data_IF_282235121444
#
_entry.id   IF_282235121444
#
_cell.length_a   1.000
_cell.length_b   1.000
_cell.length_c   1.000
_cell.angle_alpha   90.00
_cell.angle_beta   90.00
_cell.angle_gamma   90.00
#
_symmetry.space_group_name_H-M   'P 1'
#
loop_
_entity.id
_entity.type
_entity.pdbx_description
1 polymer ?
#
# COMPACT_ATOMS: atom_id res chain seq x y z
N UNK A 1 2.65 -1.38 5.10
CA UNK A 1 3.73 -1.91 4.61
C UNK A 1 4.67 -0.87 3.83
N UNK A 2 3.78 -0.37 2.65
CA UNK A 2 5.19 0.61 2.47
C UNK A 2 5.34 1.75 2.78
N UNK A 3 5.11 1.80 4.40
CA UNK A 3 5.94 2.88 5.16
C UNK A 3 7.19 2.59 5.52
N UNK A 4 7.18 1.30 6.23
CA UNK A 4 8.54 0.56 6.56
C UNK A 4 9.72 0.29 5.80
N UNK A 5 8.99 0.13 4.60
CA UNK A 5 9.99 -0.26 3.52
C UNK A 5 10.34 0.77 2.97
N UNK A 6 10.08 1.92 2.89
CA UNK A 6 10.46 3.16 2.74
C UNK A 6 11.42 3.40 3.50
N UNK A 7 11.05 3.92 5.14
CA UNK A 7 12.33 4.32 6.16
C UNK A 7 13.26 2.99 5.73
N UNK A 8 13.45 2.16 5.52
CA UNK A 8 14.37 0.83 5.97
C UNK A 8 15.29 0.80 4.64
N UNK A 9 14.83 1.68 3.37
CA UNK A 9 15.60 1.27 1.99
C UNK A 9 15.53 0.13 1.41
N UNK A 10 14.69 -0.62 1.17
CA UNK A 10 14.53 -1.78 1.06
C UNK A 10 13.10 -1.70 -0.50
N UNK A 11 13.30 -2.70 -0.75
CA UNK A 11 11.94 -3.29 -1.79
C UNK A 11 10.65 -3.70 -0.91
N UNK A 12 9.72 -3.22 -0.64
CA UNK A 12 8.53 -3.80 -0.02
C UNK A 12 7.34 -4.36 -0.93
N UNK A 13 6.91 -5.29 -0.98
CA UNK A 13 5.64 -5.84 -1.94
C UNK A 13 4.30 -5.78 -0.88
N UNK A 14 3.15 -5.43 -1.18
CA UNK A 14 2.24 -5.61 -1.03
C UNK A 14 1.22 -6.83 -1.81
N UNK A 15 0.80 -7.29 -1.99
CA UNK A 15 -0.32 -8.25 -3.03
C UNK A 15 -0.92 -7.65 -2.93
N UNK A 16 -2.04 -7.95 -4.21
CA UNK A 16 -3.40 -7.81 -4.08
C UNK A 16 -4.09 -8.32 -2.47
N UNK A 17 -5.24 -8.17 -2.50
CA UNK A 17 -5.49 -8.64 -1.41
C UNK A 17 -6.13 -10.64 -1.36
N UNK A 18 -5.79 -11.26 -0.62
CA UNK A 18 -6.29 -12.76 -0.94
C UNK A 18 -5.22 -13.77 -1.40
N UNK A 19 -4.13 -12.98 -2.05
CA UNK A 19 -3.11 -13.69 -2.75
C UNK A 19 -1.96 -14.57 -2.10
N UNK A 20 -1.63 -13.88 -1.13
CA UNK A 20 -0.67 -14.69 0.44
C UNK A 20 -2.01 -14.76 1.60
N UNK A 21 -2.19 -15.93 1.63
CA UNK A 21 -2.60 -16.42 2.91
C UNK A 21 -2.56 -15.82 4.50
N UNK A 22 -3.35 -15.19 5.60
CA UNK A 22 -3.47 -14.78 6.48
C UNK A 22 -3.44 -15.78 7.34
N UNK A 23 -3.45 -17.36 7.06
CA UNK A 23 -4.25 -18.40 7.96
C UNK A 23 -3.09 -18.16 9.44
N UNK A 24 -3.13 -18.55 10.31
CA UNK A 24 -2.27 -18.06 11.93
C UNK A 24 -1.64 -16.62 11.77
N UNK A 25 -2.31 -15.82 10.95
CA UNK A 25 -1.41 -14.25 11.59
C UNK A 25 -2.44 -13.66 12.24
N UNK A 26 -2.00 -13.08 13.28
CA UNK A 26 -3.08 -12.44 14.01
C UNK A 26 -3.71 -11.16 13.57
N UNK A 27 -5.13 -11.29 13.46
CA UNK A 27 -6.02 -10.92 12.89
C UNK A 27 -6.10 -9.57 13.64
N UNK A 28 -5.77 -8.45 12.78
CA UNK A 28 -6.44 -6.67 13.08
C UNK A 28 -7.96 -6.84 12.62
N UNK A 29 -7.90 -7.05 11.21
CA UNK A 29 -9.09 -5.97 10.10
C UNK A 29 -8.88 -7.06 9.33
N UNK A 30 -10.03 -7.78 9.01
CA UNK A 30 -10.68 -8.69 8.07
C UNK A 30 -10.35 -8.32 6.35
N UNK A 31 -10.74 -6.92 6.36
CA UNK A 31 -10.83 -6.66 5.12
C UNK A 31 -10.05 -5.63 4.74
N UNK A 32 -9.10 -5.41 5.78
CA UNK A 32 -7.60 -4.43 5.36
C UNK A 32 -6.69 -5.02 5.20
N UNK A 33 -6.19 -6.69 6.66
CA UNK A 33 -5.10 -7.40 6.39
C UNK A 33 -4.86 -7.37 5.69
N UNK A 34 -3.09 -7.89 5.35
CA UNK A 34 -2.43 -8.16 4.05
C UNK A 34 -1.01 -8.86 4.83
N UNK A 35 -0.37 -10.29 4.24
CA UNK A 35 0.68 -10.15 3.98
C UNK A 35 1.57 -9.71 2.85
N UNK A 36 2.47 -8.83 3.04
CA UNK A 36 3.67 -8.75 2.06
C UNK A 36 5.14 -9.20 2.38
N UNK A 37 6.00 -8.88 1.47
CA UNK A 37 7.63 -9.04 1.41
C UNK A 37 8.39 -7.66 1.55
N UNK A 38 9.49 -7.65 2.17
CA UNK A 38 10.78 -7.27 1.91
C UNK A 38 11.76 -8.21 1.21
N UNK A 39 12.13 -7.24 1.01
CA UNK A 39 13.71 -7.94 -0.03
C UNK A 39 14.44 -6.66 -0.61
N UNK A 40 15.59 -6.87 -0.96
CA UNK A 40 17.14 -5.84 -1.27
C UNK A 40 16.35 -5.50 -2.85
N UNK A 41 15.79 -6.55 -3.61
CA UNK A 41 15.34 -6.17 -5.54
C UNK A 41 13.95 -6.72 -5.17
N UNK A 42 13.64 -6.18 -6.42
CA UNK A 42 12.74 -6.30 -7.10
C UNK A 42 12.27 -8.02 -7.73
N UNK A 43 13.34 -8.54 -7.93
CA UNK A 43 13.70 -9.69 -8.33
C UNK A 43 13.41 -10.93 -6.65
N UNK A 44 14.09 -10.61 -6.00
CA UNK A 44 13.92 -11.04 -4.78
C UNK A 44 12.64 -11.29 -4.24
N UNK A 45 11.98 -9.90 -4.05
CA UNK A 45 10.69 -9.66 -3.52
C UNK A 45 9.77 -10.69 -4.95
N UNK A 46 9.69 -11.09 -5.88
CA UNK A 46 9.14 -11.18 -6.73
C UNK A 46 9.38 -13.42 -6.68
N UNK A 47 10.53 -13.59 -5.94
CA UNK A 47 10.94 -14.55 -5.55
C UNK A 47 10.36 -15.51 -4.65
N UNK A 48 10.31 -14.56 -3.78
CA UNK A 48 9.56 -15.05 -2.31
C UNK A 48 8.42 -14.92 -2.44
N UNK A 49 7.95 -13.86 -3.24
CA UNK A 49 6.13 -13.98 -2.96
C UNK A 49 5.52 -14.96 -4.14
N UNK A 50 6.27 -15.76 -4.88
CA UNK A 50 5.86 -16.62 -5.61
C UNK A 50 5.85 -17.78 -5.17
N UNK A 51 6.29 -18.10 -3.71
CA UNK A 51 6.23 -18.99 -2.91
C UNK A 51 5.21 -19.27 -1.67
N UNK A 52 5.03 -18.00 -1.54
CA UNK A 52 3.92 -17.58 -0.54
C UNK A 52 2.72 -17.57 -1.01
N UNK A 53 2.18 -17.27 -2.20
CA UNK A 53 1.11 -17.03 -3.04
C UNK A 53 0.81 -18.53 -3.23
N UNK A 54 -0.98 -18.16 -3.23
CA UNK A 54 -2.10 -19.73 -3.64
C UNK A 54 -2.87 -19.69 -2.27
N UNK A 55 -3.85 -20.53 -3.21
CA UNK A 55 -5.44 -20.49 -1.92
C UNK A 55 -4.93 -21.58 -1.04
N UNK A 56 -5.74 -21.21 -0.32
CA UNK A 56 -5.16 -21.68 1.34
C UNK A 56 -7.08 -21.51 1.55
N UNK A 57 -7.16 -23.03 2.00
CA UNK A 57 -8.60 -23.03 2.42
C UNK A 57 -9.19 -22.69 3.76
N UNK A 58 -8.08 -22.10 4.43
CA UNK A 58 -8.01 -21.79 5.84
C UNK A 58 -8.38 -20.64 6.00
N UNK A 59 -7.97 -19.83 4.93
CA UNK A 59 -7.90 -18.15 5.15
C UNK A 59 -9.65 -17.99 4.07
N UNK A 60 -10.68 -17.95 4.63
CA UNK A 60 -11.81 -17.59 3.68
C UNK A 60 -11.46 -16.43 2.51
N UNK A 61 -10.90 -15.24 2.48
CA UNK A 61 -10.02 -14.41 1.85
C UNK A 61 -9.17 -14.97 0.97
N UNK A 62 -8.51 -16.03 0.78
CA UNK A 62 -7.75 -16.66 0.16
C UNK A 62 -8.60 -16.70 -1.40
N UNK A 63 -7.59 -15.68 -2.77
CA UNK A 63 -7.98 -15.95 -3.50
C UNK A 63 -8.10 -17.24 -4.23
N UNK A 64 -9.19 -17.77 -5.41
CA UNK A 64 -8.66 -18.67 -6.23
C UNK A 64 -8.08 -18.59 -7.57
N UNK A 65 -7.89 -17.49 -7.85
CA UNK A 65 -6.70 -16.61 -9.31
C UNK A 65 -6.22 -17.63 -8.86
N UNK A 66 -5.05 -17.82 -10.36
CA UNK A 66 -3.93 -18.72 -11.01
C UNK A 66 -2.52 -17.66 -10.01
N UNK A 67 -1.90 -18.23 -9.60
CA UNK A 67 -0.78 -17.62 -9.71
C UNK A 67 0.05 -17.28 -10.80
N UNK A 68 0.31 -15.83 -9.95
CA UNK A 68 1.15 -15.06 -10.90
C UNK A 68 2.82 -15.20 -10.84
N UNK A 69 3.50 -15.43 -12.18
CA UNK A 69 4.36 -15.71 -12.41
C UNK A 69 5.11 -14.63 -12.10
N UNK A 70 5.44 -14.02 -11.14
CA UNK A 70 6.26 -12.76 -10.64
C UNK A 70 7.68 -12.44 -11.07
N UNK A 71 8.42 -13.57 -10.92
CA UNK A 71 9.59 -13.85 -11.03
C UNK A 71 9.78 -13.41 -12.68
N UNK A 72 9.46 -14.05 -13.30
CA UNK A 72 9.87 -14.45 -14.98
C UNK A 72 8.72 -13.31 -15.48
N UNK A 73 8.04 -12.02 -14.77
CA UNK A 73 7.88 -11.10 -15.58
C UNK A 73 8.74 -9.55 -14.91
N UNK A 74 8.89 -10.48 -13.99
CA UNK A 74 9.90 -8.80 -13.40
C UNK A 74 11.53 -8.74 -14.22
N UNK A 75 11.79 -10.00 -14.78
CA UNK A 75 12.71 -9.98 -15.88
C UNK A 75 12.25 -9.46 -17.31
N UNK A 76 11.28 -9.29 -17.29
CA UNK A 76 11.04 -8.87 -18.49
C UNK A 76 10.64 -7.27 -18.77
N UNK A 77 11.26 -6.54 -20.06
CA UNK A 77 10.86 -5.30 -20.42
C UNK A 77 9.55 -5.06 -20.88
N UNK A 78 8.67 -4.26 -20.44
CA UNK A 78 7.58 -3.52 -20.86
C UNK A 78 7.23 -3.81 -22.80
N UNK A 79 6.33 -4.45 -22.90
CA UNK A 79 6.05 -4.38 -24.53
C UNK A 79 6.33 -2.86 -25.15
N UNK A 80 5.71 -1.86 -24.37
CA UNK A 80 6.21 -0.17 -24.57
C UNK A 80 6.57 0.26 -22.77
N UNK A 81 6.85 1.07 -23.38
CA UNK A 81 7.24 2.13 -22.24
C UNK A 81 5.75 2.56 -21.20
N UNK A 82 5.86 1.88 -20.00
CA UNK A 82 4.88 2.81 -19.62
C UNK A 82 4.65 3.64 -19.15
N UNK A 83 3.03 4.20 -19.21
CA UNK A 83 2.27 5.48 -18.70
C UNK A 83 1.65 5.10 -17.44
N UNK A 84 2.33 6.35 -16.88
CA UNK A 84 2.36 6.27 -15.07
C UNK A 84 1.62 7.24 -14.75
N UNK A 85 0.54 7.03 -13.62
CA UNK A 85 -0.49 8.27 -13.31
C UNK A 85 -0.20 8.76 -12.07
N UNK A 86 1.32 9.57 -11.53
CA UNK A 86 1.13 10.82 -10.45
C UNK A 86 0.14 11.00 -10.09
N UNK A 87 -0.47 10.41 -9.14
CA UNK A 87 -1.71 10.89 -8.29
C UNK A 87 -1.28 11.81 -7.62
N UNK A 88 -2.04 13.15 -7.63
CA UNK A 88 -1.77 14.02 -6.18
C UNK A 88 -3.00 13.60 -5.35
N UNK A 89 -3.03 13.39 -4.16
CA UNK A 89 -3.65 12.90 -3.29
C UNK A 89 -4.47 14.05 -2.52
N UNK A 90 -5.15 14.20 -1.75
CA UNK A 90 -5.62 15.12 -0.76
C UNK A 90 -4.98 15.97 0.10
N UNK A 91 -4.17 15.09 0.77
CA UNK A 91 -3.15 15.05 1.71
C UNK A 91 -1.81 15.52 1.54
N UNK A 92 -1.37 16.19 0.06
CA UNK A 92 -0.25 16.21 -0.60
C UNK A 92 0.63 17.03 0.47
N UNK A 93 0.19 17.85 0.87
CA UNK A 93 0.63 18.79 1.51
C UNK A 93 1.57 18.47 3.19
N UNK A 94 1.09 16.88 3.37
CA UNK A 94 1.68 16.63 4.42
C UNK A 94 2.79 15.84 3.76
N UNK A 95 3.51 16.44 2.49
CA UNK A 95 4.63 16.09 1.85
C UNK A 95 5.82 16.54 2.25
N UNK A 96 7.05 16.01 2.91
CA UNK A 96 7.69 16.88 2.85
C UNK A 96 8.57 17.32 1.69
N UNK A 97 8.87 18.69 1.50
CA UNK A 97 9.48 19.28 0.59
C UNK A 97 10.71 18.68 -0.89
N UNK A 98 11.46 17.94 0.09
CA UNK A 98 12.61 17.51 -0.12
C UNK A 98 12.23 16.00 -1.24
N UNK A 99 11.01 15.51 -1.00
CA UNK A 99 10.24 14.86 -1.47
C UNK A 99 9.39 14.83 -2.54
N UNK A 100 8.89 16.15 -2.64
CA UNK A 100 8.13 16.73 -3.67
C UNK A 100 9.02 17.05 -4.87
N UNK A 101 10.52 17.57 -4.47
CA UNK A 101 11.02 17.60 -5.45
C UNK A 101 11.78 16.44 -6.33
N UNK A 102 12.25 15.88 -5.52
CA UNK A 102 12.48 14.53 -5.67
C UNK A 102 11.31 13.35 -7.19
N UNK A 103 10.06 13.65 -6.58
CA UNK A 103 9.22 13.54 -7.27
C UNK A 103 9.06 14.41 -8.28
N UNK A 104 9.68 15.40 -8.28
CA UNK A 104 9.51 16.67 -10.02
C UNK A 104 10.78 15.69 -10.39
N UNK A 105 11.65 15.62 -9.88
CA UNK A 105 12.77 15.26 -10.70
C UNK A 105 12.55 13.72 -11.43
N UNK A 106 11.99 12.72 -10.72
CA UNK A 106 11.38 11.59 -11.82
C UNK A 106 10.51 11.71 -12.51
N UNK A 107 9.69 12.89 -12.41
CA UNK A 107 8.60 13.26 -13.66
C UNK A 107 9.92 13.94 -14.95
N UNK A 108 10.46 14.47 -14.21
CA UNK A 108 11.35 15.00 -15.24
C UNK A 108 12.40 14.01 -16.27
N UNK A 109 13.01 13.34 -15.65
CA UNK A 109 13.46 11.80 -16.31
C UNK A 109 13.03 11.06 -17.01
N UNK A 110 11.66 10.88 -17.04
CA UNK A 110 10.93 9.93 -17.31
C UNK A 110 9.62 10.41 -18.34
N UNK A 111 10.10 11.98 -18.52
CA UNK A 111 9.93 12.40 -19.80
C UNK A 111 8.46 12.19 -20.80
N UNK A 112 7.41 12.47 -20.15
CA UNK A 112 5.83 12.32 -20.91
C UNK A 112 5.22 10.78 -20.70
N UNK A 113 6.27 9.86 -19.81
CA UNK A 113 5.79 9.41 -19.07
C UNK A 113 4.98 8.41 -17.84
N UNK A 114 4.96 10.07 -17.15
CA UNK A 114 4.31 10.58 -16.27
C UNK A 114 3.41 11.92 -16.51
N UNK A 115 1.98 11.59 -16.07
CA UNK A 115 0.74 12.27 -16.15
C UNK A 115 0.05 12.69 -14.78
N UNK A 116 -0.10 13.98 -14.58
CA UNK A 116 -0.29 14.55 -13.14
C UNK A 116 -2.13 13.91 -13.21
N UNK A 117 -2.66 13.10 -12.19
CA UNK A 117 -3.67 12.87 -12.07
C UNK A 117 -4.53 13.56 -10.93
N UNK A 118 -5.56 14.55 -10.68
CA UNK A 118 -6.28 14.14 -9.64
C UNK A 118 -7.62 13.33 -9.81
N UNK A 119 -7.47 12.67 -8.45
CA UNK A 119 -8.67 11.84 -7.97
C UNK A 119 -10.12 12.87 -7.72
N UNK A 120 -11.40 12.27 -8.43
CA UNK A 120 -12.65 12.40 -7.33
C UNK A 120 -12.61 13.19 -6.20
N UNK A 121 -13.09 13.75 -6.07
CA UNK A 121 -13.38 14.79 -4.33
C UNK A 121 -13.56 13.53 -3.65
N UNK A 122 -14.49 12.62 -4.09
CA UNK A 122 -14.63 11.43 -2.79
C UNK A 122 -13.75 10.73 -2.13
N UNK A 123 -12.52 10.53 -2.83
CA UNK A 123 -11.53 9.99 -2.39
C UNK A 123 -10.73 10.24 -1.37
N UNK A 124 -11.36 11.98 -0.83
CA UNK A 124 -10.68 12.84 0.35
C UNK A 124 -11.33 11.75 1.55
N UNK A 125 -12.29 11.14 1.40
CA UNK A 125 -13.05 10.45 2.62
C UNK A 125 -12.61 8.90 2.92
N UNK A 126 -11.70 8.63 2.23
CA UNK A 126 -10.90 7.55 1.82
C UNK A 126 -10.16 6.99 3.48
N UNK A 127 -9.40 7.82 3.72
CA UNK A 127 -8.93 7.46 5.27
C UNK A 127 -9.74 7.55 6.47
N UNK A 128 -10.78 8.25 6.42
CA UNK A 128 -11.75 8.47 7.30
C UNK A 128 -12.35 6.84 7.38
N UNK A 129 -12.67 6.53 6.47
CA UNK A 129 -13.45 5.19 5.58
C UNK A 129 -12.39 3.85 6.49
N UNK A 130 -11.04 4.04 6.11
CA UNK A 130 -10.10 3.12 6.18
C UNK A 130 -10.02 3.18 8.04
N UNK A 131 -9.98 4.17 8.66
CA UNK A 131 -10.27 4.33 10.23
C UNK A 131 -11.28 3.79 10.51
N UNK A 132 -12.52 3.54 10.17
CA UNK A 132 -14.10 3.87 10.79
C UNK A 132 -13.66 1.83 10.79
N UNK A 133 -13.59 1.43 9.48
CA UNK A 133 -13.13 0.06 9.28
C UNK A 133 -11.72 -0.99 10.48
N UNK A 134 -11.00 -0.09 10.66
CA UNK A 134 -9.78 -0.60 11.27
C UNK A 134 -9.98 -0.50 12.58
N UNK A 135 -10.62 0.12 13.17
CA UNK A 135 -10.85 0.66 14.76
C UNK A 135 -11.99 -0.36 14.87
N UNK A 136 -13.24 -0.32 14.22
CA UNK A 136 -14.30 -1.04 14.49
C UNK A 136 -13.92 -2.66 15.32
N UNK A 137 -12.89 -2.99 14.18
CA UNK A 137 -12.35 -4.74 13.63
C UNK A 137 -11.25 -4.71 14.69
N UNK A 138 -10.20 -3.65 14.89
CA UNK A 138 -9.72 -3.50 16.40
C UNK A 138 -10.54 -3.56 17.72
N UNK A 139 -11.44 -3.48 17.73
CA UNK A 139 -12.10 -3.07 18.90
C UNK A 139 -12.67 -5.04 19.26
N UNK A 140 -13.24 -5.20 18.00
CA UNK A 140 -13.77 -6.62 17.83
C UNK A 140 -12.06 -8.10 17.86
N UNK A 141 -11.36 -7.63 17.59
CA UNK A 141 -10.25 -8.84 17.34
C UNK A 141 -10.05 -8.66 18.87
N UNK A 142 -9.67 -7.43 19.45
CA UNK A 142 -8.43 -7.02 20.30
C UNK A 142 -9.76 -7.46 21.41
N UNK A 143 -11.14 -7.55 21.59
CA UNK A 143 -12.05 -7.43 22.68
C UNK A 143 -11.61 -8.06 23.92
N UNK A 144 -11.05 -9.40 24.16
CA UNK A 144 -10.74 -10.60 25.24
C UNK A 144 -9.18 -9.90 25.46
N UNK A 145 -8.17 -9.43 24.85
CA UNK A 145 -7.35 -8.67 25.62
C UNK A 145 -7.20 -7.14 26.50
N UNK A 146 -7.98 -6.42 25.84
CA UNK A 146 -8.97 -5.30 26.56
C UNK A 146 -9.66 -5.45 27.64
N UNK A 147 -10.44 -6.65 27.76
CA UNK A 147 -11.69 -7.23 28.79
C UNK A 147 -10.49 -7.67 30.03
N UNK A 148 -9.19 -8.17 29.40
CA UNK A 148 -8.68 -8.79 30.35
C UNK A 148 -7.43 -8.61 30.66
N UNK A 149 -6.93 -7.56 30.47
CA UNK A 149 -5.23 -7.31 29.93
C UNK A 149 -5.08 -5.71 29.40
N UNK A 150 -6.05 -4.78 30.12
CA UNK A 150 -6.24 -3.68 29.63
C UNK A 150 -4.93 -2.88 29.71
N UNK A 151 -4.07 -3.11 30.79
CA UNK A 151 -2.99 -2.25 31.77
C UNK A 151 -1.71 -3.24 30.78
N UNK A 152 -1.56 -4.30 29.71
CA UNK A 152 -0.50 -4.34 29.06
C UNK A 152 -0.77 -3.83 27.85
N UNK A 153 -1.94 -3.44 27.61
CA UNK A 153 -2.09 -2.72 26.05
C UNK A 153 -1.42 -1.19 25.65
N UNK A 154 -0.39 -0.82 24.96
CA UNK A 154 -0.63 0.32 24.83
C UNK A 154 -1.69 1.56 24.36
N UNK A 155 -1.43 3.01 25.15
CA UNK A 155 -2.23 3.79 24.86
C UNK A 155 -2.92 3.97 23.57
N UNK A 156 -1.67 4.29 22.87
CA UNK A 156 -2.59 4.24 21.25
C UNK A 156 -3.37 2.51 20.77
N UNK A 157 -3.04 2.05 21.65
CA UNK A 157 -4.23 0.46 21.11
C UNK A 157 -5.07 0.53 21.57
N UNK A 158 -5.81 1.06 23.17
CA UNK A 158 -6.64 1.43 23.81
C UNK A 158 -7.85 2.48 23.25
N UNK A 159 -6.77 4.00 23.18
CA UNK A 159 -7.66 4.80 22.19
C UNK A 159 -8.13 4.01 20.93
N UNK A 160 -7.37 3.81 20.27
CA UNK A 160 -8.12 2.80 18.67
C UNK A 160 -8.94 1.73 19.42
N UNK A 161 -9.18 1.03 20.43
CA UNK A 161 -10.48 0.27 20.08
C UNK A 161 -11.74 1.11 20.95
N UNK A 162 -10.86 2.24 22.13
CA UNK A 162 -12.31 2.80 22.61
C UNK A 162 -13.07 3.43 22.02
N UNK A 163 -12.80 4.33 20.98
CA UNK A 163 -13.24 5.05 19.20
C UNK A 163 -13.79 4.19 19.06
N UNK A 164 -13.66 2.73 17.94
CA UNK A 164 -13.87 1.60 17.47
C UNK A 164 -15.49 1.04 18.04
N UNK A 165 -15.05 1.04 19.38
CA UNK A 165 -16.62 0.63 20.32
C UNK A 165 -17.93 1.54 19.95
N UNK A 166 -17.07 2.87 19.29
CA UNK A 166 -18.36 3.66 19.34
C UNK A 166 -19.08 4.21 17.85
N UNK A 167 -17.90 3.56 16.97
CA UNK A 167 -18.64 3.17 15.56
C UNK A 167 -20.16 1.96 15.20
N UNK A 168 -20.75 3.19 14.53
CA UNK A 168 -22.27 2.22 14.41
C UNK A 168 -22.38 1.21 13.24
N UNK A 169 -22.73 0.24 13.39
CA UNK A 169 -22.92 -0.74 12.44
C UNK A 169 -23.01 -0.43 10.67
N UNK A 170 -23.79 0.56 10.98
CA UNK A 170 -24.59 1.30 9.62
C UNK A 170 -23.18 2.18 9.52
N UNK A 171 -22.27 2.48 10.14
CA UNK A 171 -20.81 3.40 9.40
C UNK A 171 -19.92 2.91 9.07
N UNK A 172 -19.96 1.43 9.59
CA UNK A 172 -18.75 0.08 9.36
C UNK A 172 -19.41 -0.31 7.81
N UNK A 173 -20.75 -0.85 8.09
CA UNK A 173 -21.07 -1.23 6.53
C UNK A 173 -20.82 0.08 5.34
N UNK A 174 -21.17 0.95 5.70
CA UNK A 174 -21.13 2.09 4.77
C UNK A 174 -19.56 2.26 3.90
N UNK A 175 -18.73 2.31 5.35
CA UNK A 175 -17.19 2.21 4.63
C UNK A 175 -17.11 0.84 3.95
N UNK A 176 -17.09 -0.13 4.24
CA UNK A 176 -17.24 -1.50 3.56
C UNK A 176 -18.39 -1.35 1.89
N UNK A 177 -18.91 -0.82 2.09
CA UNK A 177 -19.49 -0.51 0.55
C UNK A 177 -18.96 0.29 -0.32
N UNK A 178 -18.46 1.09 0.07
CA UNK A 178 -17.77 2.31 -0.60
C UNK A 178 -16.11 1.69 -1.04
N UNK A 179 -15.39 0.85 -0.52
CA UNK A 179 -14.39 -0.22 -1.60
C UNK A 179 -14.98 -0.51 -2.68
N UNK A 180 -15.74 -1.25 -3.06
CA UNK A 180 -16.59 -1.82 -4.00
C UNK A 180 -16.39 -0.42 -5.22
N UNK A 181 -16.75 0.83 -4.72
CA UNK A 181 -16.98 2.15 -5.32
C UNK A 181 -15.60 2.43 -6.07
N UNK A 182 -14.84 2.56 -5.15
CA UNK A 182 -13.45 2.95 -4.97
C UNK A 182 -12.66 2.30 -6.32
N UNK A 183 -12.78 0.73 -6.06
CA UNK A 183 -12.18 -0.29 -7.12
C UNK A 183 -12.82 -0.53 -8.51
N UNK A 184 -14.11 -0.59 -8.43
CA UNK A 184 -14.76 -0.12 -9.95
C UNK A 184 -14.06 1.34 -10.07
N UNK A 185 -14.38 2.39 -9.87
CA UNK A 185 -13.45 3.65 -10.56
C UNK A 185 -11.87 3.18 -10.94
N UNK A 186 -11.30 2.58 -9.73
CA UNK A 186 -9.79 2.19 -10.62
C UNK A 186 -9.79 1.09 -11.82
N UNK A 187 -10.75 0.16 -11.50
CA UNK A 187 -10.73 -0.76 -12.71
C UNK A 187 -10.83 -0.17 -13.85
N UNK A 188 -11.38 0.95 -14.23
CA UNK A 188 -11.68 1.93 -15.03
C UNK A 188 -10.22 2.90 -15.16
N UNK A 189 -9.89 3.01 -14.70
CA UNK A 189 -8.51 4.03 -14.67
C UNK A 189 -7.23 3.52 -15.36
N UNK A 190 -7.19 1.86 -14.75
CA UNK A 190 -6.15 1.33 -15.28
C UNK A 190 -6.43 0.99 -16.61
N UNK A 191 -7.33 1.01 -17.54
CA UNK A 191 -7.52 1.18 -18.61
C UNK A 191 -6.90 2.01 -19.68
N UNK A 192 -6.54 3.52 -18.84
CA UNK A 192 -5.63 4.49 -19.16
C UNK A 192 -4.41 4.32 -19.15
N UNK A 193 -4.10 3.37 -17.85
CA UNK A 193 -2.45 3.84 -17.55
C UNK A 193 -2.14 2.55 -16.61
N UNK A 194 -0.65 2.26 -17.00
CA UNK A 194 -0.22 1.14 -16.76
C UNK A 194 0.39 0.75 -15.17
N UNK A 195 0.60 1.42 -14.45
CA UNK A 195 0.51 2.01 -12.82
C UNK A 195 0.45 3.06 -12.23
N UNK A 196 -0.10 3.49 -11.03
CA UNK A 196 -0.23 4.56 -9.96
C UNK A 196 1.25 4.67 -9.98
N UNK A 197 1.89 5.92 -9.75
CA UNK A 197 3.20 6.59 -8.97
C UNK A 197 2.79 7.83 -7.94
N UNK A 198 3.19 7.19 -6.65
CA UNK A 198 2.55 8.23 -5.91
C UNK A 198 4.20 7.54 -4.54
N UNK A 199 3.84 8.43 -3.41
CA UNK A 199 5.16 8.70 -1.83
C UNK A 199 4.61 7.18 -1.33
N UNK A 200 5.73 6.55 -0.87
CA UNK A 200 5.26 5.70 0.29
C UNK A 200 5.48 6.21 1.49
N UNK A 201 5.69 7.34 1.97
CA UNK A 201 5.74 7.89 3.45
C UNK A 201 5.79 9.77 2.90
N UNK A 202 5.21 10.22 3.85
CA UNK A 202 5.55 12.02 4.04
C UNK A 202 6.59 12.51 3.89
N UNK A 203 7.89 11.26 4.16
CA UNK A 203 9.29 11.76 3.95
C UNK A 203 10.47 10.79 4.59
N UNK A 204 11.22 11.31 5.10
CA UNK A 204 12.28 10.06 5.97
C UNK A 204 11.61 9.64 7.13
N UNK A 205 12.25 8.67 8.09
CA UNK A 205 12.08 8.45 8.88
C UNK A 205 11.96 8.83 10.20
N UNK A 206 10.89 8.99 10.52
CA UNK A 206 11.17 10.19 12.31
C UNK A 206 12.25 10.10 13.25
N UNK A 207 12.46 10.83 13.85
CA UNK A 207 13.61 10.61 14.55
C UNK A 207 13.02 10.10 16.25
N UNK A 208 13.69 8.93 16.40
CA UNK A 208 13.77 8.85 18.50
C UNK A 208 12.52 6.99 17.76
N UNK A 209 11.81 6.90 19.14
CA UNK A 209 11.36 5.38 19.06
C UNK A 209 9.45 6.12 19.53
N UNK A 210 9.54 7.08 18.96
CA UNK A 210 8.30 7.85 19.81
C UNK A 210 6.40 7.47 18.56
N UNK A 211 7.46 7.91 17.68
CA UNK A 211 6.30 7.35 16.25
C UNK A 211 7.27 6.85 15.13
N UNK A 212 5.70 6.00 14.53
CA UNK A 212 6.87 4.98 13.47
C UNK A 212 6.16 5.53 12.03
N UNK A 213 5.82 6.69 12.08
CA UNK A 213 5.24 7.44 10.91
C UNK A 213 3.93 7.75 10.37
N UNK A 214 3.49 8.34 9.66
CA UNK A 214 2.07 8.37 9.14
C UNK A 214 1.83 7.81 7.78
N UNK A 215 1.15 6.53 8.07
CA UNK A 215 0.75 5.52 6.66
C UNK A 215 -0.12 6.47 5.65
N UNK A 216 -0.39 7.32 5.77
CA UNK A 216 -1.49 8.51 5.19
C UNK A 216 -1.48 7.98 3.51
N UNK A 217 0.19 8.08 2.99
CA UNK A 217 0.08 7.71 1.60
C UNK A 217 -0.26 5.95 1.07
N UNK A 218 -0.02 5.36 2.31
CA UNK A 218 -0.67 3.99 1.55
C UNK A 218 -1.99 3.50 2.11
N UNK A 219 -2.72 4.34 2.69
CA UNK A 219 -4.17 4.38 3.14
C UNK A 219 -5.15 3.74 2.16
N UNK A 220 -5.55 4.36 1.36
CA UNK A 220 -5.97 4.60 -0.07
C UNK A 220 -6.33 2.80 -0.42
N UNK A 221 -4.58 2.75 -0.66
CA UNK A 221 -4.09 1.86 -1.85
C UNK A 221 -4.66 0.33 -1.01
N UNK A 222 -4.55 0.47 0.63
CA UNK A 222 -4.92 -1.08 1.52
C UNK A 222 -6.10 -0.96 1.91
N UNK A 223 -6.82 0.29 1.53
CA UNK A 223 -8.35 0.30 2.15
C UNK A 223 -8.96 -0.72 0.57
N UNK A 224 -8.31 -0.29 -0.42
CA UNK A 224 -8.97 -0.75 -1.91
C UNK A 224 -8.37 -2.24 -2.12
N UNK A 225 -7.40 -2.30 -1.23
CA UNK A 225 -7.01 -4.01 -1.50
C UNK A 225 -5.81 -4.39 -2.66
N UNK A 226 -5.47 -3.19 -3.27
CA UNK A 226 -4.71 -3.29 -4.24
C UNK A 226 -3.27 -3.77 -4.34
N UNK A 227 -2.50 -4.13 -5.30
CA UNK A 227 -1.32 -4.25 -4.97
C UNK A 227 -0.03 -3.72 -5.29
N UNK A 228 0.61 -2.99 -4.29
CA UNK A 228 1.63 -2.12 -4.11
C UNK A 228 2.67 -2.52 -3.99
N UNK A 229 4.07 -1.85 -4.57
CA UNK A 229 5.62 -2.11 -4.28
C UNK A 229 5.89 -0.97 -4.65
N UNK A 230 7.12 -0.33 -3.17
CA UNK A 230 7.82 0.29 -2.55
C UNK A 230 8.91 -0.32 -2.96
N UNK A 231 9.38 1.16 -4.06
CA UNK A 231 11.21 0.83 -4.12
C UNK A 231 11.97 2.26 -3.94
N UNK A 232 13.31 2.15 -3.12
CA UNK A 232 14.62 3.14 -2.71
C UNK A 232 14.63 3.49 -3.44
N UNK A 233 14.01 4.59 -4.22
CA UNK A 233 14.71 5.39 -5.20
C UNK A 233 15.26 6.78 -4.33
N UNK A 234 14.94 7.68 -4.02
CA UNK A 234 14.87 9.26 -3.07
C UNK A 234 15.47 8.95 -2.61
N UNK A 235 16.31 9.84 -1.53
CA UNK A 235 16.56 9.92 -0.69
C UNK A 235 16.67 11.82 0.24
N UNK A 236 15.82 11.79 1.09
CA UNK A 236 15.66 12.89 1.87
C UNK A 236 17.15 13.70 2.21
N UNK A 237 16.50 14.73 3.01
CA UNK A 237 17.77 16.22 3.23
C UNK A 237 19.01 15.50 4.39
N UNK A 238 18.67 14.15 4.95
CA UNK A 238 19.40 13.92 6.16
C UNK A 238 19.76 12.49 5.20
N UNK A 239 19.99 12.68 4.29
CA UNK A 239 20.47 11.45 3.16
C UNK A 239 20.08 10.14 3.96
N UNK A 240 18.42 9.65 4.70
CA UNK A 240 17.91 8.95 4.90
C UNK A 240 16.93 8.29 3.50
N UNK A 241 16.52 7.34 3.40
CA UNK A 241 15.78 6.74 2.15
C UNK A 241 14.67 6.93 2.71
N UNK A 242 13.94 7.13 0.96
CA UNK A 242 12.30 7.61 0.79
C UNK A 242 12.01 6.79 -0.56
N UNK A 243 10.88 5.88 -0.13
CA UNK A 243 10.44 5.19 -1.39
C UNK A 243 9.34 5.62 -2.23
N UNK A 244 9.44 5.35 -3.46
CA UNK A 244 8.76 5.58 -4.50
C UNK A 244 7.85 4.48 -4.59
N UNK A 245 6.26 4.33 -4.38
CA UNK A 245 5.22 3.66 -4.60
C UNK A 245 4.74 3.52 -5.76
N UNK A 246 4.54 1.89 -6.53
CA UNK A 246 4.02 1.93 -7.42
C UNK A 246 2.35 1.18 -7.07
N UNK A 247 1.33 1.28 -7.96
CA UNK A 247 0.38 0.44 -7.33
C UNK A 247 -0.40 0.20 -9.24
N UNK A 248 -0.95 -1.02 -8.94
CA UNK A 248 -1.76 -1.68 -9.86
C UNK A 248 -3.15 -2.48 -9.34
N UNK A 249 -3.82 -2.30 -11.13
CA UNK A 249 -5.22 -3.36 -10.45
C UNK A 249 -4.71 -4.26 -10.24
N UNK A 250 -5.98 -4.65 -9.04
CA UNK A 250 -6.31 -5.85 -8.49
C UNK A 250 -6.20 -6.67 -9.44
N UNK A 251 -5.00 -7.94 -9.06
CA UNK A 251 -4.96 -9.15 -9.75
C UNK A 251 -3.88 -8.64 -11.21
N UNK A 252 -3.71 -7.79 -11.18
CA UNK A 252 -2.35 -7.28 -11.82
C UNK A 252 -0.96 -7.01 -11.15
N UNK A 253 -0.68 -7.91 -10.51
CA UNK A 253 0.80 -7.88 -10.13
C UNK A 253 1.85 -8.50 -10.94
N UNK A 254 1.60 -8.96 -12.09
CA UNK A 254 2.66 -9.23 -12.91
C UNK A 254 3.32 -7.95 -13.87
N UNK A 255 2.06 -7.27 -13.81
CA UNK A 255 2.27 -5.81 -14.51
C UNK A 255 3.52 -4.58 -13.71
N UNK A 256 3.03 -4.72 -12.17
CA UNK A 256 3.22 -4.07 -10.93
C UNK A 256 5.01 -4.27 -11.14
N UNK A 257 5.34 -6.05 -10.87
CA UNK A 257 6.66 -6.37 -10.83
C UNK A 257 7.72 -5.96 -12.28
N UNK A 258 6.69 -5.79 -13.47
CA UNK A 258 7.60 -5.59 -14.47
C UNK A 258 7.82 -3.88 -14.39
N UNK A 259 6.87 -3.14 -14.39
CA UNK A 259 6.88 -1.62 -14.42
C UNK A 259 7.70 -1.68 -13.04
N UNK A 260 7.89 -2.16 -12.10
CA UNK A 260 8.68 -1.89 -10.88
C UNK A 260 10.30 -2.02 -10.79
N UNK A 261 10.70 -3.54 -12.00
CA UNK A 261 11.92 -3.48 -12.37
C UNK A 261 12.58 -2.21 -13.71
N UNK A 262 11.28 -2.09 -14.61
CA UNK A 262 11.44 -0.91 -15.75
C UNK A 262 12.02 0.39 -15.16
N UNK A 263 11.01 1.14 -14.16
CA UNK A 263 11.58 2.08 -13.17
C UNK A 263 12.71 2.20 -12.50
N UNK A 264 13.17 1.03 -11.96
CA UNK A 264 14.45 1.05 -11.01
C UNK A 264 15.35 1.13 -12.40
N UNK A 265 14.91 0.78 -13.14
CA UNK A 265 16.36 0.58 -14.61
C UNK A 265 16.50 2.34 -15.26
N UNK A 266 15.50 2.93 -14.93
CA UNK A 266 15.12 4.45 -15.39
C UNK A 266 15.75 5.39 -14.79
N UNK A 267 15.93 5.08 -13.12
CA UNK A 267 16.35 6.14 -12.24
C UNK A 267 17.77 6.23 -11.78
N UNK A 268 17.49 4.38 -11.49
CA UNK A 268 19.07 4.16 -10.76
C UNK A 268 20.36 4.23 -12.04
N UNK A 269 20.73 5.25 -12.45
CA UNK A 269 21.60 5.69 -13.28
C UNK A 269 23.37 5.42 -12.35
#
# INVERSE_FOLDING_TARGET
MCIRDSYCGVVGYKPTKGLISRHLVLQVSRPLDQVGVFANSVEDAALISEQLIGHDKQDPDSSLNPRPKLLAVSRQKPPMEPLLAYIKLPFMDKLDEDVADGFSEIKDELKGQVKEIELPEGFAKIPDWHKIIMESDMARSFSGEYNKSKNKLSDKIIEAIERGIKYTSVEYNDALTKIDLANTYFKQFFNDYDAILTPSATGEAPTGLKSTGDPIFCTVWTYCGMPCISLPLLQGKNSLPVGVQLVSSLFDDERLFRNASWLTSKIKK
#
